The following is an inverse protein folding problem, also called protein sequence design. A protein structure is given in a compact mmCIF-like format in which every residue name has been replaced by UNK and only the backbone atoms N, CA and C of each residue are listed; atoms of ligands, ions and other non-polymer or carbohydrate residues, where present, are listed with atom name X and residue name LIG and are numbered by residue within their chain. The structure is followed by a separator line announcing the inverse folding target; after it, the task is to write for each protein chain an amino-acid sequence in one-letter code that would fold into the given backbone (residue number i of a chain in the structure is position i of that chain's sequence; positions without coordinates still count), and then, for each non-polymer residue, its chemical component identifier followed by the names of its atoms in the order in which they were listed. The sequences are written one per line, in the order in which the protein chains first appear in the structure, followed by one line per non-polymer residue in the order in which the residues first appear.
data_IF_787550844383
#
_entry.id   IF_787550844383
#
_cell.length_a   1.000
_cell.length_b   1.000
_cell.length_c   1.000
_cell.angle_alpha   90.00
_cell.angle_beta   90.00
_cell.angle_gamma   90.00
#
_symmetry.space_group_name_H-M   'P 1'
#
loop_
_entity.id
_entity.type
_entity.pdbx_description
1 polymer ?
#
# COMPACT_ATOMS: atom_id res chain seq x y z
N UNK A 1 -5.76 -14.46 -8.69
CA UNK A 1 -5.74 -14.45 -7.24
C UNK A 1 -6.40 -12.68 -6.86
N UNK A 2 -6.92 -12.51 -6.10
CA UNK A 2 -7.40 -11.23 -5.35
C UNK A 2 -6.78 -10.25 -5.21
N UNK A 3 -6.40 -9.04 -6.27
CA UNK A 3 -5.99 -8.04 -5.88
C UNK A 3 -6.03 -7.18 -4.10
N UNK A 4 -5.25 -6.98 -3.73
CA UNK A 4 -4.84 -6.28 -2.24
C UNK A 4 -4.41 -5.14 -2.23
N UNK A 5 -4.07 -4.32 -0.90
CA UNK A 5 -4.03 -3.14 -0.91
C UNK A 5 -2.78 -2.82 -1.26
N UNK A 6 -1.69 -3.88 -0.82
CA UNK A 6 -0.26 -4.06 -1.30
C UNK A 6 -0.09 -4.31 -2.61
N UNK A 7 -1.11 -4.74 -3.17
CA UNK A 7 -0.94 -4.79 -4.73
C UNK A 7 -1.15 -3.64 -5.68
N UNK A 8 -1.83 -2.53 -5.19
CA UNK A 8 -2.47 -1.49 -5.36
C UNK A 8 -0.97 -0.71 -5.17
N UNK A 9 -0.31 -0.47 -3.53
CA UNK A 9 0.35 -0.04 -3.55
C UNK A 9 1.47 0.05 -4.27
N UNK A 10 2.06 -1.51 -4.23
CA UNK A 10 3.04 -1.81 -5.32
C UNK A 10 3.02 -1.17 -6.88
N UNK A 11 2.25 -1.27 -7.43
CA UNK A 11 1.67 -0.75 -8.80
C UNK A 11 1.86 0.82 -9.10
N UNK A 12 1.27 1.21 -7.85
CA UNK A 12 1.96 3.04 -8.11
C UNK A 12 3.25 2.92 -8.08
N UNK A 13 4.02 2.42 -7.45
CA UNK A 13 5.43 2.28 -6.83
C UNK A 13 6.14 1.65 -7.71
N UNK A 14 6.22 0.35 -7.94
CA UNK A 14 7.60 -0.43 -9.29
C UNK A 14 6.69 -1.36 -9.35
N UNK A 15 6.68 -1.52 -10.84
CA UNK A 15 5.81 -2.84 -11.29
C UNK A 15 6.52 -3.94 -11.27
N UNK A 16 7.82 -4.24 -11.04
CA UNK A 16 9.05 -5.14 -11.00
C UNK A 16 8.90 -5.53 -9.47
N UNK A 17 8.74 -4.71 -8.39
CA UNK A 17 8.33 -5.00 -6.85
C UNK A 17 6.97 -5.90 -6.83
N UNK A 18 5.86 -5.49 -7.79
CA UNK A 18 4.50 -5.66 -7.71
C UNK A 18 4.65 -7.54 -8.01
N UNK A 19 4.89 -7.35 -9.29
CA UNK A 19 5.20 -8.57 -10.01
C UNK A 19 6.27 -9.88 -8.90
N UNK A 20 7.49 -9.62 -8.57
CA UNK A 20 8.07 -10.06 -7.25
C UNK A 20 7.12 -10.33 -5.95
N UNK A 21 6.64 -9.39 -5.88
CA UNK A 21 5.87 -10.23 -4.27
C UNK A 21 4.75 -11.03 -4.88
N UNK A 22 3.83 -10.72 -5.97
CA UNK A 22 2.79 -11.74 -6.42
C UNK A 22 3.15 -13.17 -6.78
N UNK A 23 4.36 -13.20 -6.97
CA UNK A 23 5.29 -14.30 -7.41
C UNK A 23 5.66 -15.02 -6.08
N UNK A 24 5.67 -14.52 -4.88
CA UNK A 24 6.38 -15.30 -3.83
C UNK A 24 7.90 -14.60 -3.66
N UNK A 25 8.15 -14.07 -4.66
CA UNK A 25 9.63 -13.32 -4.14
C UNK A 25 9.29 -12.39 -2.75
N UNK A 26 9.23 -12.31 -1.50
CA UNK A 26 9.57 -11.56 -0.66
C UNK A 26 10.47 -11.08 0.04
N UNK A 27 10.83 -9.74 -0.25
CA UNK A 27 12.17 -9.19 0.64
C UNK A 27 12.16 -8.25 1.43
N UNK A 28 10.65 -8.41 2.02
CA UNK A 28 10.30 -6.88 3.06
C UNK A 28 11.04 -7.21 4.29
N UNK A 29 10.98 -8.58 4.86
CA UNK A 29 12.30 -8.49 6.24
C UNK A 29 13.32 -8.26 6.04
N UNK A 30 13.82 -7.73 4.94
CA UNK A 30 15.34 -7.63 4.79
C UNK A 30 15.04 -6.30 5.07
N UNK A 31 14.23 -5.26 5.42
CA UNK A 31 14.35 -3.62 5.26
C UNK A 31 13.86 -3.15 6.94
N UNK A 32 15.44 -2.55 7.18
CA UNK A 32 14.88 -1.48 8.60
C UNK A 32 13.86 -0.46 8.01
N UNK A 33 13.89 0.31 7.08
CA UNK A 33 12.34 0.52 6.75
C UNK A 33 11.51 0.18 6.97
N UNK A 34 10.64 -1.28 6.66
CA UNK A 34 9.71 -2.05 6.62
C UNK A 34 9.36 -2.37 8.38
N UNK A 35 10.75 -2.97 8.84
CA UNK A 35 10.55 -2.92 10.45
C UNK A 35 10.70 -1.76 11.33
N UNK A 36 11.17 -0.89 10.98
CA UNK A 36 10.83 0.82 11.56
C UNK A 36 9.23 1.27 11.32
N UNK A 37 8.46 0.56 9.89
CA UNK A 37 7.22 1.10 9.97
C UNK A 37 5.98 0.30 10.52
N UNK A 38 6.63 -1.00 10.76
CA UNK A 38 5.60 -1.26 11.99
C UNK A 38 6.19 -0.82 13.13
N UNK A 39 7.06 -0.84 13.49
CA UNK A 39 7.62 0.31 14.97
C UNK A 39 6.69 1.31 15.14
N UNK A 40 6.89 2.01 14.25
CA UNK A 40 5.87 3.24 14.03
C UNK A 40 4.21 3.17 14.28
N UNK A 41 3.56 2.07 13.93
CA UNK A 41 2.10 1.38 13.47
C UNK A 41 2.23 0.92 15.23
N UNK A 42 2.72 -0.37 15.89
CA UNK A 42 2.46 -0.62 17.33
C UNK A 42 2.52 0.64 17.94
N UNK A 43 3.68 1.08 18.04
CA UNK A 43 3.73 2.55 19.42
C UNK A 43 2.31 4.08 18.94
N UNK A 44 2.25 3.94 17.86
CA UNK A 44 1.06 5.16 17.48
C UNK A 44 -0.55 4.37 17.84
N UNK A 45 -0.19 3.04 18.16
CA UNK A 45 -2.03 2.12 18.00
C UNK A 45 -2.06 1.84 19.22
N UNK A 46 -0.96 1.67 20.37
CA UNK A 46 -1.61 1.24 21.88
C UNK A 46 -2.69 2.33 22.73
N UNK A 47 -2.74 3.51 21.92
CA UNK A 47 -3.33 4.46 22.49
C UNK A 47 -4.57 4.41 21.91
N UNK A 48 -5.00 3.67 20.82
CA UNK A 48 -6.46 3.83 20.01
C UNK A 48 -6.43 2.52 19.34
N UNK A 49 -6.44 1.78 20.15
CA UNK A 49 -6.89 -0.06 19.94
C UNK A 49 -8.01 -0.11 20.80
N UNK A 50 -8.74 0.40 21.50
CA UNK A 50 -10.08 0.64 22.14
C UNK A 50 -10.88 1.11 21.22
N UNK A 51 -10.75 2.21 20.57
CA UNK A 51 -11.65 2.96 19.61
C UNK A 51 -12.14 2.29 18.41
N UNK A 52 -11.13 2.15 17.50
CA UNK A 52 -10.86 1.21 15.83
C UNK A 52 -11.00 0.03 15.71
N UNK A 53 -10.89 -0.67 15.18
CA UNK A 53 -11.52 -1.78 15.05
C UNK A 53 -10.12 -2.57 13.47
N UNK A 54 -9.61 -3.37 13.77
CA UNK A 54 -8.83 -4.04 12.52
C UNK A 54 -10.59 -4.69 11.74
N UNK A 55 -10.71 -4.85 10.19
CA UNK A 55 -11.26 -5.38 9.40
C UNK A 55 -10.97 -5.62 8.11
N UNK A 56 -11.17 -6.84 8.26
CA UNK A 56 -10.80 -8.02 7.10
C UNK A 56 -12.40 -7.89 6.25
N UNK A 57 -12.04 -7.81 5.00
CA UNK A 57 -13.00 -7.93 4.20
C UNK A 57 -12.16 -8.60 2.56
N UNK A 58 -12.96 -9.89 2.27
CA UNK A 58 -12.22 -10.25 1.24
C UNK A 58 -10.69 -10.02 1.21
N UNK A 59 -10.09 -9.21 0.08
CA UNK A 59 -8.75 -9.86 -0.07
C UNK A 59 -7.83 -7.99 0.53
N UNK A 60 -8.92 -7.43 1.33
CA UNK A 60 -8.35 -6.26 2.18
C UNK A 60 -8.29 -6.85 3.83
N UNK A 61 -7.29 -5.79 4.20
CA UNK A 61 -7.19 -5.97 5.70
C UNK A 61 -6.74 -4.18 5.79
N UNK A 62 -7.54 -4.09 6.46
CA UNK A 62 -7.53 -2.91 7.48
C UNK A 62 -7.21 -2.61 8.50
N UNK A 63 -6.47 -2.02 8.89
CA UNK A 63 -5.98 -2.36 10.71
C UNK A 63 -6.88 -0.96 11.47
N UNK A 64 -7.10 0.02 10.92
CA UNK A 64 -8.18 0.68 11.49
C UNK A 64 -9.26 1.14 10.81
N UNK A 65 -10.14 0.96 11.51
CA UNK A 65 -11.47 1.15 10.92
C UNK A 65 -12.58 2.00 12.02
N UNK A 66 -12.70 3.13 12.30
CA UNK A 66 -13.82 3.98 12.82
C UNK A 66 -15.14 3.20 12.22
N UNK A 67 -16.09 2.46 13.02
CA UNK A 67 -17.30 2.05 12.34
C UNK A 67 -18.37 2.90 12.24
N UNK A 68 -18.13 4.29 13.65
CA UNK A 68 -19.25 4.60 14.09
C UNK A 68 -19.25 6.04 13.13
N UNK A 69 -18.18 6.56 12.37
CA UNK A 69 -17.58 7.74 11.70
C UNK A 69 -17.48 6.86 10.63
N UNK A 70 -17.50 5.71 10.26
CA UNK A 70 -17.14 5.23 9.02
C UNK A 70 -15.66 5.70 8.19
N UNK A 71 -14.33 5.97 8.81
CA UNK A 71 -13.30 5.76 8.37
C UNK A 71 -12.60 5.17 8.48
N UNK A 72 -11.81 5.13 7.62
CA UNK A 72 -10.32 4.41 6.98
C UNK A 72 -9.12 5.20 7.90
N UNK A 73 -8.46 4.76 8.48
CA UNK A 73 -6.90 5.66 9.23
C UNK A 73 -5.94 4.55 8.56
N UNK A 74 -5.15 5.01 7.77
CA UNK A 74 -3.74 4.84 7.39
C UNK A 74 -3.04 5.58 7.58
N UNK A 75 -1.99 4.98 8.33
CA UNK A 75 -0.49 5.18 8.73
C UNK A 75 0.66 4.97 8.03
N UNK A 76 1.31 6.16 7.78
CA UNK A 76 3.01 5.72 6.62
C UNK A 76 3.62 6.83 7.40
N UNK A 77 5.12 6.42 7.07
CA UNK A 77 6.45 6.47 7.97
C UNK A 77 6.35 7.74 7.12
N UNK A 78 6.09 8.01 5.97
CA UNK A 78 6.54 9.47 5.27
C UNK A 78 5.26 9.86 3.63
N UNK A 79 5.58 10.81 3.44
CA UNK A 79 4.45 11.26 2.41
C UNK A 79 5.72 11.28 1.13
N UNK A 80 6.41 10.45 0.71
CA UNK A 80 7.25 10.20 -0.24
C UNK A 80 6.49 9.56 -1.41
N UNK A 81 5.65 8.46 -1.30
CA UNK A 81 4.92 7.81 -2.10
C UNK A 81 3.38 8.22 -1.88
N UNK A 82 2.84 9.85 -1.81
CA UNK A 82 2.01 9.89 -1.34
C UNK A 82 0.62 9.01 -2.61
N UNK A 83 0.97 9.73 -3.74
CA UNK A 83 -0.09 8.83 -4.74
C UNK A 83 -0.35 7.34 -4.41
N UNK A 84 0.71 6.50 -4.17
CA UNK A 84 0.34 4.94 -3.87
C UNK A 84 -0.61 4.89 -2.40
N UNK A 85 -0.11 5.62 -1.58
CA UNK A 85 -0.83 5.56 -0.34
C UNK A 85 -2.30 6.17 -0.96
N UNK A 86 -2.61 7.22 -1.18
CA UNK A 86 -4.16 7.62 -2.07
C UNK A 86 -4.55 6.46 -2.08
N UNK A 87 -4.11 5.75 -3.49
CA UNK A 87 -4.82 4.89 -4.01
C UNK A 87 -4.92 3.46 -3.65
N UNK A 88 -4.62 3.29 -2.01
CA UNK A 88 -3.85 2.34 -1.47
C UNK A 88 -6.09 2.66 -0.66
N UNK A 89 -6.04 3.49 0.05
CA UNK A 89 -7.09 3.80 0.97
C UNK A 89 -8.16 4.22 -0.10
N UNK A 90 -8.47 4.36 -1.28
CA UNK A 90 -9.24 4.82 -2.49
C UNK A 90 -9.64 3.01 -2.37
N UNK A 91 -8.78 1.97 -2.79
CA UNK A 91 -9.08 1.04 -2.98
C UNK A 91 -9.92 -0.07 -1.38
N UNK A 92 -9.36 0.88 -0.45
CA UNK A 92 -10.06 0.13 0.92
C UNK A 92 -11.45 0.64 1.15
N UNK A 93 -11.70 1.74 0.31
CA UNK A 93 -13.32 2.17 0.18
C UNK A 93 -14.03 1.99 -0.49
N UNK A 94 -12.88 1.41 -2.12
CA UNK A 94 -13.79 0.62 -3.31
C UNK A 94 -14.87 -0.77 -2.52
N UNK A 95 -13.48 -1.50 -1.87
CA UNK A 95 -14.02 -2.62 -1.24
C UNK A 95 -15.17 -2.53 -0.52
N UNK A 96 -15.08 -1.80 0.89
CA UNK A 96 -16.08 -1.49 1.37
C UNK A 96 -17.52 -1.25 0.92
N UNK A 97 -17.39 -0.44 -0.08
CA UNK A 97 -18.54 0.02 -0.77
C UNK A 97 -18.98 -1.32 -1.34
N UNK A 98 -18.30 -1.72 -2.38
CA UNK A 98 -18.74 -3.16 -2.53
C UNK A 98 -19.41 -4.26 -1.73
N UNK A 99 -19.07 -4.12 -0.48
CA UNK A 99 -19.26 -5.12 0.44
C UNK A 99 -20.99 -4.73 1.35
N UNK A 100 -21.08 -3.50 0.62
CA UNK A 100 -22.57 -2.58 1.24
C UNK A 100 -22.43 -1.71 2.36
N UNK A 101 -21.51 -0.91 2.30
CA UNK A 101 -21.10 -0.49 3.51
C UNK A 101 -20.49 1.17 3.17
N UNK A 102 -22.19 1.84 2.61
CA UNK A 102 -21.65 3.15 1.88
C UNK A 102 -21.38 4.51 2.82
N UNK A 103 -20.96 5.18 2.11
CA UNK A 103 -20.53 6.64 2.76
C UNK A 103 -19.36 6.56 3.74
N UNK A 104 -18.26 5.78 3.42
CA UNK A 104 -16.59 5.18 3.77
C UNK A 104 -15.98 6.65 2.74
N UNK A 105 -15.13 7.00 4.20
CA UNK A 105 -14.15 7.99 3.72
C UNK A 105 -12.34 7.75 4.11
N UNK A 106 -11.41 8.01 4.13
CA UNK A 106 -10.16 7.89 4.63
C UNK A 106 -9.71 9.34 5.26
N UNK A 107 -8.23 8.75 6.48
CA UNK A 107 -7.52 9.36 6.63
C UNK A 107 -6.64 9.11 6.28
N UNK A 108 -5.35 9.50 5.98
CA UNK A 108 -3.90 9.54 5.51
C UNK A 108 -3.22 10.03 6.86
N UNK A 109 -2.43 9.53 7.31
CA UNK A 109 -1.98 10.01 8.33
C UNK A 109 0.01 9.65 8.57
N UNK A 110 0.52 11.12 8.64
CA UNK A 110 2.24 10.83 8.35
C UNK A 110 2.78 11.67 9.87
N UNK A 111 2.94 10.62 10.81
CA UNK A 111 3.16 10.98 12.29
C UNK A 111 4.33 12.06 12.23
N UNK A 112 5.51 11.29 11.64
CA UNK A 112 6.72 11.99 11.47
C UNK A 112 6.48 13.53 11.00
N UNK A 113 5.61 13.55 10.10
CA UNK A 113 5.85 14.72 9.61
C UNK A 113 4.37 15.47 9.96
N UNK A 114 3.59 15.36 10.82
CA UNK A 114 3.12 16.03 11.76
C UNK A 114 1.61 16.62 10.73
N UNK A 115 1.45 15.68 9.62
CA UNK A 115 0.48 15.68 8.41
C UNK A 115 -0.54 14.58 8.67
N UNK A 116 -1.85 15.70 8.38
CA UNK A 116 -2.76 14.17 7.75
C UNK A 116 -3.70 14.25 6.53
N UNK A 117 -4.09 14.06 5.61
CA UNK A 117 -4.77 14.02 4.25
C UNK A 117 -6.34 13.29 4.31
N UNK A 118 -7.24 13.67 4.27
CA UNK A 118 -8.52 13.46 3.92
C UNK A 118 -8.52 12.48 2.84
N UNK A 119 -9.23 11.58 2.27
CA UNK A 119 -9.18 10.58 1.22
C UNK A 119 -10.42 10.55 0.59
N UNK A 120 -11.54 10.86 -0.23
CA UNK A 120 -12.36 10.54 -0.67
C UNK A 120 -12.49 9.76 -2.09
N UNK A 121 -13.40 8.87 -2.20
CA UNK A 121 -13.47 8.22 -3.98
C UNK A 121 -14.99 8.85 -4.51
N UNK A 122 -14.52 9.19 -6.17
CA UNK A 122 -14.89 9.81 -6.69
C UNK A 122 -15.50 8.89 -7.65
N UNK A 123 -16.68 9.27 -8.61
CA UNK A 123 -17.02 8.09 -9.71
C UNK A 123 -16.46 7.87 -10.76
N UNK A 124 -15.25 8.70 -11.27
CA UNK A 124 -14.27 8.59 -11.73
C UNK A 124 -12.85 7.67 -11.28
N UNK A 125 -12.71 8.48 -9.77
CA UNK A 125 -11.96 7.10 -9.27
C UNK A 125 -12.12 5.28 -9.28
N UNK A 126 -13.23 5.06 -9.17
CA UNK A 126 -13.74 3.53 -9.13
C UNK A 126 -13.95 2.98 -10.05
N UNK A 127 -14.22 4.10 -11.27
CA UNK A 127 -13.64 3.60 -12.80
C UNK A 127 -12.47 3.23 -12.88
N UNK A 128 -11.33 4.21 -12.93
CA UNK A 128 -9.92 4.01 -12.36
C UNK A 128 -9.45 2.63 -11.77
N UNK A 129 -9.68 2.63 -10.42
CA UNK A 129 -9.48 1.31 -9.90
C UNK A 129 -9.94 -0.39 -10.71
N UNK A 130 -10.55 -0.25 -11.15
CA UNK A 130 -11.73 -1.56 -12.05
C UNK A 130 -10.29 -1.65 -13.05
N UNK A 131 -10.05 -0.29 -13.80
CA UNK A 131 -9.32 -0.55 -14.67
C UNK A 131 -7.56 -0.72 -14.37
N UNK A 132 -6.99 -0.54 -12.92
CA UNK A 132 -6.37 -0.86 -12.55
C UNK A 132 -5.88 -2.36 -12.00
N UNK A 133 -6.97 -2.41 -11.01
CA UNK A 133 -7.33 -4.32 -10.68
C UNK A 133 -7.59 -4.67 -12.09
N UNK A 134 -7.34 -4.47 -13.44
CA UNK A 134 -7.05 -5.22 -14.61
C UNK A 134 -5.96 -5.43 -15.32
N UNK A 135 -5.10 -4.04 -14.78
CA UNK A 135 -3.47 -4.54 -15.27
C UNK A 135 -2.92 -4.76 -14.43
N UNK A 136 -3.13 -4.75 -12.65
CA UNK A 136 -1.83 -5.82 -12.16
C UNK A 136 -2.52 -7.22 -12.01
N UNK A 137 -3.84 -7.52 -12.43
CA UNK A 137 -3.91 -8.65 -12.57
C UNK A 137 -3.62 -9.64 -13.95
N UNK A 138 -3.01 -8.99 -15.19
CA UNK A 138 -2.64 -9.24 -16.45
C UNK A 138 -1.59 -8.99 -15.86
N UNK A 139 -0.64 -8.01 -15.10
CA UNK A 139 1.18 -8.15 -15.03
C UNK A 139 1.59 -9.33 -13.53
N UNK A 140 0.46 -9.38 -12.65
CA UNK A 140 0.91 -10.88 -12.09
C UNK A 140 1.15 -11.91 -12.47
N UNK A 141 0.07 -12.19 -13.71
CA UNK A 141 0.48 -13.21 -14.25
C UNK A 141 1.39 -13.27 -15.27
N UNK A 142 2.04 -12.07 -15.74
CA UNK A 142 2.66 -12.21 -16.87
C UNK A 142 4.06 -13.66 -16.42
N UNK A 143 4.12 -14.12 -17.38
CA UNK A 143 5.60 -14.74 -17.70
C UNK A 143 7.12 -14.15 -17.21
N UNK A 144 6.97 -13.02 -17.63
CA UNK A 144 7.76 -11.60 -17.91
C UNK A 144 7.76 -10.95 -17.11
N UNK A 145 8.93 -11.19 -16.29
CA UNK A 145 9.58 -10.17 -15.30
C UNK A 145 9.57 -8.62 -15.57
N UNK A 146 8.73 -7.83 -15.12
CA UNK A 146 9.07 -6.11 -15.83
C UNK A 146 10.20 -5.61 -15.44
N UNK A 147 11.49 -4.98 -16.42
CA UNK A 147 12.67 -4.34 -15.81
C UNK A 147 13.11 -3.75 -14.35
N UNK A 148 14.21 -3.39 -14.05
CA UNK A 148 14.46 -2.73 -12.97
C UNK A 148 14.35 -1.43 -13.69
N UNK A 149 13.58 -0.25 -12.82
CA UNK A 149 13.74 1.34 -13.21
C UNK A 149 14.63 2.03 -12.64
N UNK A 150 15.98 1.62 -12.13
CA UNK A 150 16.87 2.99 -11.86
C UNK A 150 16.83 4.07 -11.38
N UNK A 151 15.96 4.07 -10.50
CA UNK A 151 15.30 5.71 -10.10
C UNK A 151 15.96 5.23 -8.59
N UNK A 152 16.27 6.99 -7.60
CA UNK A 152 16.84 6.78 -6.59
C UNK A 152 16.09 5.93 -5.21
N UNK A 153 14.75 6.14 -5.66
CA UNK A 153 14.15 5.21 -4.65
C UNK A 153 14.13 4.05 -4.53
N UNK A 154 14.91 3.17 -5.68
CA UNK A 154 15.27 2.14 -5.78
C UNK A 154 16.65 2.00 -4.29
N UNK A 155 17.09 2.49 -4.18
CA UNK A 155 18.43 2.30 -3.48
C UNK A 155 17.65 2.05 -1.95
N UNK A 156 16.77 2.82 -1.37
CA UNK A 156 15.78 2.27 -0.05
C UNK A 156 14.81 1.28 -0.35
N UNK A 157 14.79 0.80 -1.60
CA UNK A 157 13.60 -0.67 -2.02
C UNK A 157 14.19 -2.18 -0.94
N UNK A 158 13.41 -2.50 -0.25
CA UNK A 158 13.83 -4.20 0.32
C UNK A 158 13.82 -4.98 -0.82
N UNK A 159 13.66 -4.68 -2.38
CA UNK A 159 14.17 -5.63 -3.26
C UNK A 159 15.44 -4.64 -4.18
N UNK A 160 16.40 -4.14 -3.31
CA UNK A 160 17.15 -3.36 -4.27
C UNK A 160 18.33 -4.34 -4.55
N UNK A 161 18.94 -5.54 -3.21
CA UNK A 161 20.27 -6.03 -3.34
C UNK A 161 19.72 -7.11 -4.58
N UNK A 162 18.28 -7.76 -4.35
CA UNK A 162 18.18 -8.60 -5.40
C UNK A 162 17.86 -7.90 -7.00
N UNK A 163 17.41 -6.72 -7.47
CA UNK A 163 16.99 -6.55 -8.52
C UNK A 163 18.36 -6.00 -8.97
N UNK A 164 19.57 -5.54 -7.91
CA UNK A 164 20.86 -5.08 -8.28
C UNK A 164 22.09 -6.14 -8.21
N UNK A 165 21.65 -7.32 -8.34
CA UNK A 165 22.85 -8.35 -7.53
C UNK A 165 24.12 -8.35 -8.85
N UNK A 166 23.85 -8.34 -9.69
CA UNK A 166 24.74 -8.42 -11.12
C UNK A 166 25.74 -6.95 -11.33
N UNK A 167 24.96 -5.59 -10.58
CA UNK A 167 25.48 -4.35 -10.92
C UNK A 167 25.76 -3.84 -9.47
N UNK A 168 27.33 -3.83 -9.79
CA UNK A 168 27.77 -3.29 -8.02
C UNK A 168 27.78 -1.61 -8.41
N UNK A 169 26.33 -1.42 -7.56
CA UNK A 169 25.40 -0.04 -7.26
C UNK A 169 25.95 -0.01 -5.71
N UNK A 170 26.49 0.69 -5.09
CA UNK A 170 26.77 1.17 -4.05
C UNK A 170 26.08 1.59 -3.60
N UNK A 171 25.10 1.30 -2.00
CA UNK A 171 24.59 2.04 -1.33
C UNK A 171 24.96 3.10 -0.77
N UNK A 172 24.89 4.54 -1.24
CA UNK A 172 25.35 5.44 -0.11
C UNK A 172 24.81 5.64 0.50
#
# INVERSE_FOLDING_TARGET
MQVTGTHIHYYFNCHRQLWLFANGINMEHTSEDVSFGKLIHETTYQHRADRFREVEIGPVKIDFYDQKNKIIHEIKKSSKLKESHIWQVRYYIYILEQAGIEGVSGILEYPKERKTEEVFLSQPDREYIKEIMGKIDQLIHSDICPPAIYKPKCKKCSYFDFCYADERIERD
#
